data_IF_374581401041
#
_entry.id   IF_374581401041
#
_cell.length_a   1.000
_cell.length_b   1.000
_cell.length_c   1.000
_cell.angle_alpha   90.00
_cell.angle_beta   90.00
_cell.angle_gamma   90.00
#
_symmetry.space_group_name_H-M   'P 1'
#
loop_
_entity.id
_entity.type
_entity.pdbx_description
1 polymer ?
#
# COMPACT_ATOMS: atom_id res chain seq x y z
N UNK A 1 35.59 7.42 8.50
CA UNK A 1 35.50 6.11 8.98
C UNK A 1 34.95 5.08 7.34
N UNK A 2 35.75 4.55 6.85
CA UNK A 2 35.45 3.56 6.14
C UNK A 2 34.73 2.28 6.39
N UNK A 3 33.77 2.08 5.77
CA UNK A 3 32.80 0.97 5.72
C UNK A 3 33.69 -0.44 5.48
N UNK A 4 33.90 -1.29 6.41
CA UNK A 4 34.30 -2.66 6.33
C UNK A 4 33.98 -3.31 5.28
N UNK A 5 34.21 -4.11 4.30
CA UNK A 5 33.70 -4.83 3.23
C UNK A 5 33.19 -6.19 4.11
N UNK A 6 33.96 -6.33 5.18
CA UNK A 6 33.93 -7.67 5.88
C UNK A 6 32.75 -7.81 7.05
N UNK A 7 32.17 -6.63 7.06
CA UNK A 7 31.06 -6.47 7.82
C UNK A 7 29.68 -6.83 6.96
N UNK A 8 29.09 -7.62 7.62
CA UNK A 8 28.09 -8.05 7.36
C UNK A 8 26.96 -6.89 6.85
N UNK A 9 25.87 -7.54 5.71
CA UNK A 9 24.83 -6.48 5.00
C UNK A 9 24.19 -5.62 5.63
N UNK A 10 23.81 -5.78 6.75
CA UNK A 10 23.16 -5.13 7.84
C UNK A 10 23.85 -3.82 8.31
N UNK A 11 25.30 -4.22 8.79
CA UNK A 11 25.80 -3.39 10.11
C UNK A 11 26.40 -2.42 8.54
N UNK A 12 26.83 -2.80 7.17
CA UNK A 12 27.07 -1.60 5.99
C UNK A 12 26.40 -0.98 5.77
N UNK A 13 24.59 -1.50 5.70
CA UNK A 13 23.98 -0.82 5.56
C UNK A 13 23.44 0.61 6.73
N UNK A 14 23.14 0.13 8.00
CA UNK A 14 23.27 1.01 8.56
C UNK A 14 24.50 1.89 8.25
N UNK A 15 25.58 1.65 8.77
CA UNK A 15 27.19 2.23 8.72
C UNK A 15 26.99 3.56 7.13
N UNK A 16 25.80 2.74 6.21
CA UNK A 16 26.14 3.86 4.98
C UNK A 16 24.81 4.98 5.18
N UNK A 17 24.04 4.46 6.20
CA UNK A 17 22.80 5.34 6.43
C UNK A 17 23.27 6.62 6.76
N UNK A 18 24.39 6.45 7.37
CA UNK A 18 24.75 7.99 8.11
C UNK A 18 24.73 9.38 6.68
N UNK A 19 25.10 8.51 6.11
CA UNK A 19 25.05 9.80 4.56
C UNK A 19 23.92 10.24 4.70
N UNK A 20 22.72 9.41 4.57
CA UNK A 20 21.25 10.08 4.49
C UNK A 20 21.58 11.24 5.77
N UNK A 21 21.78 10.98 7.43
CA UNK A 21 21.73 11.81 8.53
C UNK A 21 22.94 13.21 7.93
N UNK A 22 23.53 13.39 7.12
CA UNK A 22 24.36 14.57 7.00
C UNK A 22 23.57 15.55 6.20
N UNK A 23 22.69 14.90 5.49
CA UNK A 23 21.28 15.49 4.92
C UNK A 23 20.28 16.38 5.70
N UNK A 24 20.19 15.71 7.04
CA UNK A 24 19.43 16.34 8.14
C UNK A 24 20.42 17.65 9.03
N UNK A 25 20.64 18.11 8.07
CA UNK A 25 21.78 19.86 8.08
C UNK A 25 21.68 20.29 9.55
N UNK A 26 19.92 19.81 10.65
CA UNK A 26 20.14 20.51 11.82
C UNK A 26 19.78 19.26 12.99
N UNK A 27 20.56 18.57 13.52
CA UNK A 27 19.84 17.65 14.48
C UNK A 27 19.48 18.46 16.29
N UNK A 28 19.51 20.17 15.75
CA UNK A 28 19.15 20.56 17.18
C UNK A 28 17.03 21.21 16.33
N UNK A 29 16.79 20.79 14.95
CA UNK A 29 15.72 20.87 14.66
C UNK A 29 14.54 19.78 14.91
N UNK A 30 15.66 18.61 15.72
CA UNK A 30 15.53 17.80 15.32
C UNK A 30 14.64 16.85 17.54
N UNK A 31 15.44 17.95 18.07
CA UNK A 31 15.49 17.89 19.45
C UNK A 31 14.35 19.09 19.98
N UNK A 32 13.22 18.41 20.67
CA UNK A 32 12.74 19.68 21.31
C UNK A 32 13.10 19.21 23.02
N UNK A 33 13.20 19.89 23.75
CA UNK A 33 13.77 20.43 25.17
C UNK A 33 14.63 19.40 25.33
N UNK A 34 15.73 19.21 24.61
CA UNK A 34 16.99 18.27 24.90
C UNK A 34 16.42 16.75 24.59
N UNK A 35 15.41 16.21 24.09
CA UNK A 35 15.34 15.15 24.02
C UNK A 35 15.09 14.79 22.23
N UNK A 36 15.68 14.06 22.21
CA UNK A 36 15.40 13.44 20.62
C UNK A 36 14.10 13.23 20.42
N UNK A 37 13.71 13.48 18.95
CA UNK A 37 12.22 13.02 18.70
C UNK A 37 12.44 12.23 17.35
N UNK A 38 12.02 10.73 17.70
CA UNK A 38 12.25 9.56 16.79
C UNK A 38 10.70 9.80 15.47
N UNK A 39 9.69 10.39 16.29
CA UNK A 39 8.98 11.20 14.85
C UNK A 39 9.22 12.32 14.06
N UNK A 40 9.47 13.19 14.65
CA UNK A 40 10.76 14.29 13.85
C UNK A 40 11.44 13.73 12.86
N UNK A 41 12.40 13.03 13.26
CA UNK A 41 13.61 12.43 12.45
C UNK A 41 12.94 11.44 11.60
N UNK A 42 12.02 10.97 11.68
CA UNK A 42 11.01 10.29 10.84
C UNK A 42 10.39 10.80 9.70
N UNK A 43 9.35 11.88 10.37
CA UNK A 43 9.05 13.38 9.04
C UNK A 43 10.01 13.66 8.29
N UNK A 44 11.11 14.31 8.90
CA UNK A 44 12.32 14.98 8.11
C UNK A 44 12.69 14.12 7.24
N UNK A 45 12.93 12.67 7.47
CA UNK A 45 13.47 11.62 6.83
C UNK A 45 12.88 11.23 5.16
N UNK A 46 11.63 11.21 5.96
CA UNK A 46 10.37 10.73 4.76
C UNK A 46 10.11 11.82 3.75
N UNK A 47 10.70 13.32 3.95
CA UNK A 47 10.20 14.42 3.26
C UNK A 47 9.00 14.53 2.77
N UNK A 48 8.00 14.98 1.49
CA UNK A 48 6.85 15.37 1.67
C UNK A 48 5.79 13.95 1.28
N UNK A 49 5.13 14.18 2.16
CA UNK A 49 4.05 12.85 2.44
C UNK A 49 2.82 13.53 1.52
N UNK A 50 2.88 12.64 0.79
CA UNK A 50 2.05 12.91 -0.52
C UNK A 50 0.44 12.47 0.08
N UNK A 51 -0.54 13.13 0.60
CA UNK A 51 -1.71 13.27 0.80
C UNK A 51 -2.62 12.39 0.16
N UNK A 52 -2.83 10.75 0.20
CA UNK A 52 -3.43 10.04 -0.67
C UNK A 52 -5.00 10.41 -0.47
N UNK A 53 -5.88 10.53 -1.07
CA UNK A 53 -6.90 10.39 -0.60
C UNK A 53 -8.00 9.35 -0.29
N UNK A 54 -7.50 8.42 -0.11
CA UNK A 54 -7.84 6.85 0.02
C UNK A 54 -7.24 6.49 1.32
N UNK A 55 -6.88 7.70 1.75
CA UNK A 55 -5.77 7.26 3.43
C UNK A 55 -6.56 6.78 4.66
N UNK A 56 -7.88 7.83 4.73
CA UNK A 56 -9.18 7.15 5.30
C UNK A 56 -9.36 5.37 5.07
N UNK A 57 -9.36 5.54 4.44
CA UNK A 57 -10.37 4.03 3.74
C UNK A 57 -9.22 2.81 4.28
N UNK A 58 -7.98 3.50 4.84
CA UNK A 58 -7.06 2.18 5.14
C UNK A 58 -6.90 2.25 6.48
N UNK A 59 -6.74 3.45 6.95
CA UNK A 59 -6.13 3.83 8.51
C UNK A 59 -7.03 3.56 9.54
N UNK A 60 -8.28 4.05 9.10
CA UNK A 60 -9.02 4.02 10.09
C UNK A 60 -10.45 3.24 10.29
N UNK A 61 -10.17 2.40 8.93
CA UNK A 61 -11.06 1.34 9.51
C UNK A 61 -11.55 0.38 10.12
N UNK A 62 -12.51 0.12 10.04
CA UNK A 62 -13.42 -0.76 11.23
C UNK A 62 -13.49 -2.34 10.85
N UNK A 63 -12.68 -2.45 9.60
CA UNK A 63 -13.09 -3.74 9.23
C UNK A 63 -12.16 -4.85 9.66
N UNK A 64 -12.23 -6.19 9.67
CA UNK A 64 -11.14 -7.18 9.91
C UNK A 64 -9.78 -6.71 9.13
N UNK A 65 -8.92 -6.79 9.86
CA UNK A 65 -7.56 -6.67 9.09
C UNK A 65 -6.98 -7.03 8.27
N UNK A 66 -7.37 -8.27 7.37
CA UNK A 66 -7.34 -9.00 6.71
C UNK A 66 -8.13 -8.37 5.05
N UNK A 67 -9.40 -7.89 5.17
CA UNK A 67 -9.88 -7.48 4.38
C UNK A 67 -9.62 -5.61 4.03
N UNK A 68 -8.88 -4.87 5.20
CA UNK A 68 -8.35 -3.50 5.07
C UNK A 68 -6.78 -3.38 4.37
N UNK A 69 -5.98 -5.17 4.59
CA UNK A 69 -4.83 -5.36 3.82
C UNK A 69 -5.16 -5.40 2.19
N UNK A 70 -6.25 -6.53 1.74
CA UNK A 70 -6.72 -6.40 0.76
C UNK A 70 -7.27 -4.51 -0.29
N UNK A 71 -8.01 -4.34 0.63
CA UNK A 71 -8.33 -2.76 0.22
C UNK A 71 -6.88 -2.00 -0.28
N UNK A 72 -5.75 -2.47 0.91
CA UNK A 72 -5.25 -1.29 0.75
C UNK A 72 -4.04 -1.56 -0.66
N UNK A 73 -3.51 -3.56 -0.88
CA UNK A 73 -3.75 -3.80 -1.94
C UNK A 73 -3.86 -3.03 -3.33
N UNK A 74 -5.36 -3.38 -3.26
CA UNK A 74 -6.21 -2.93 -4.58
C UNK A 74 -5.43 -1.08 -4.97
N UNK A 75 -5.62 -0.40 -3.92
CA UNK A 75 -5.86 1.22 -3.79
C UNK A 75 -3.63 1.04 -4.55
N UNK A 76 -3.02 0.18 -3.99
CA UNK A 76 -2.04 0.16 -4.79
C UNK A 76 -1.70 -0.44 -6.07
N UNK A 77 -2.84 -0.69 -6.47
CA UNK A 77 -2.73 -1.72 -7.85
C UNK A 77 -1.69 -2.92 -7.68
N UNK A 78 -1.64 -3.57 -6.61
CA UNK A 78 -0.18 -4.75 -5.96
C UNK A 78 -1.51 -6.13 -5.95
N UNK A 79 -3.00 -5.79 -5.79
CA UNK A 79 -3.39 -7.23 -5.49
C UNK A 79 -2.67 -7.81 -6.41
N UNK A 80 -2.73 -9.58 -6.38
CA UNK A 80 -2.11 -10.51 -7.26
C UNK A 80 -3.47 -10.45 -8.54
N UNK A 81 -4.10 -9.92 -9.44
CA UNK A 81 -5.06 -9.98 -10.87
C UNK A 81 -4.03 -10.64 -11.63
N UNK A 82 -4.90 -11.35 -12.39
CA UNK A 82 -4.29 -11.89 -13.70
C UNK A 82 -3.53 -11.17 -14.39
N UNK A 83 -4.18 -9.34 -14.52
CA UNK A 83 -3.62 -8.55 -15.62
C UNK A 83 -1.98 -8.47 -14.88
N UNK A 84 -2.05 -7.91 -13.79
CA UNK A 84 -0.64 -8.16 -13.19
C UNK A 84 0.53 -9.48 -12.80
N UNK A 85 -0.29 -10.48 -12.96
CA UNK A 85 0.61 -11.76 -13.35
C UNK A 85 1.13 -11.35 -14.37
N UNK A 86 -0.05 -11.42 -15.51
CA UNK A 86 0.60 -10.98 -17.56
C UNK A 86 1.79 -10.49 -17.51
N UNK A 87 2.05 -9.01 -16.62
CA UNK A 87 2.47 -8.01 -16.73
C UNK A 87 3.96 -8.08 -15.83
N UNK A 88 3.98 -9.63 -15.19
CA UNK A 88 5.44 -10.10 -14.76
C UNK A 88 5.70 -11.08 -15.60
N UNK A 89 5.41 -11.28 -16.89
CA UNK A 89 5.49 -12.12 -17.87
C UNK A 89 4.92 -14.12 -17.34
N UNK A 90 4.42 -13.71 -16.51
CA UNK A 90 3.66 -15.44 -16.37
C UNK A 90 2.42 -15.25 -17.03
N UNK A 91 2.47 -16.61 -17.88
CA UNK A 91 1.50 -17.09 -18.79
C UNK A 91 0.57 -17.54 -17.77
N UNK A 92 -0.64 -16.79 -17.94
CA UNK A 92 -1.95 -17.06 -17.53
C UNK A 92 -2.96 -16.49 -18.04
N UNK A 93 -4.10 -17.59 -18.64
CA UNK A 93 -5.42 -17.15 -19.27
C UNK A 93 -5.69 -15.26 -18.55
N UNK A 94 -6.12 -14.62 -19.20
CA UNK A 94 -6.55 -13.24 -18.92
C UNK A 94 -8.01 -13.04 -18.46
N UNK A 95 -8.89 -14.04 -18.83
CA UNK A 95 -10.17 -13.89 -18.59
C UNK A 95 -10.35 -14.37 -17.04
N UNK A 96 -11.39 -13.17 -16.66
CA UNK A 96 -12.10 -14.04 -15.01
C UNK A 96 -13.08 -14.99 -15.23
N UNK A 97 -12.42 -15.48 -14.23
CA UNK A 97 -12.83 -16.71 -13.95
C UNK A 97 -14.46 -17.00 -13.20
N UNK A 98 -14.67 -15.42 -12.70
CA UNK A 98 -16.23 -15.22 -11.52
C UNK A 98 -17.03 -15.37 -13.31
N UNK A 99 -16.63 -14.46 -14.29
CA UNK A 99 -17.83 -14.06 -15.07
C UNK A 99 -17.77 -14.54 -16.42
N UNK A 100 -16.19 -15.06 -16.98
CA UNK A 100 -15.67 -16.12 -18.25
C UNK A 100 -16.12 -15.20 -19.39
N UNK A 101 -15.61 -13.55 -19.09
CA UNK A 101 -16.39 -12.70 -20.24
C UNK A 101 -15.12 -12.18 -20.07
N UNK A 102 -14.89 -10.98 -19.41
CA UNK A 102 -13.72 -10.01 -19.55
C UNK A 102 -12.56 -10.44 -19.04
N UNK A 103 -11.63 -9.46 -19.28
CA UNK A 103 -10.11 -9.20 -18.38
C UNK A 103 -10.47 -9.47 -16.99
N UNK A 104 -9.18 -10.46 -16.11
CA UNK A 104 -9.62 -10.28 -15.10
C UNK A 104 -8.92 -9.08 -14.49
N UNK A 105 -9.29 -7.89 -13.76
CA UNK A 105 -8.55 -6.58 -13.37
C UNK A 105 -8.95 -6.14 -11.71
N UNK A 106 -8.25 -5.50 -11.01
CA UNK A 106 -9.36 -5.26 -9.35
C UNK A 106 -10.16 -4.35 -9.89
N UNK A 107 -10.21 -3.37 -10.49
CA UNK A 107 -11.90 -2.44 -10.38
C UNK A 107 -12.87 -3.52 -11.71
N UNK A 108 -12.18 -4.60 -12.61
CA UNK A 108 -13.50 -5.81 -12.96
C UNK A 108 -13.50 -6.79 -11.63
N UNK A 109 -13.00 -7.35 -11.18
CA UNK A 109 -13.32 -8.31 -9.77
C UNK A 109 -14.27 -7.48 -8.72
N UNK A 110 -14.26 -6.50 -8.08
CA UNK A 110 -15.09 -5.27 -7.51
C UNK A 110 -15.90 -4.93 -7.83
N UNK A 111 -15.85 -4.15 -9.16
CA UNK A 111 -16.69 -3.21 -9.48
C UNK A 111 -17.82 -3.70 -10.57
N UNK A 112 -17.04 -4.30 -11.70
CA UNK A 112 -17.56 -4.42 -12.91
C UNK A 112 -17.91 -6.08 -13.64
N UNK A 113 -17.43 -6.61 -12.68
CA UNK A 113 -17.94 -8.14 -12.73
C UNK A 113 -19.47 -8.31 -12.28
N UNK A 114 -19.98 -8.90 -13.53
CA UNK A 114 -21.91 -9.65 -12.88
C UNK A 114 -21.93 -9.96 -11.86
N UNK A 115 -20.98 -10.77 -11.66
CA UNK A 115 -20.86 -11.76 -10.46
C UNK A 115 -21.07 -10.87 -9.34
N UNK A 116 -19.68 -10.02 -9.33
CA UNK A 116 -19.18 -9.12 -7.89
C UNK A 116 -20.44 -8.18 -7.57
N UNK A 117 -21.19 -7.95 -8.73
CA UNK A 117 -22.24 -6.77 -9.11
C UNK A 117 -23.44 -7.49 -8.37
N UNK A 118 -24.33 -8.94 -8.17
CA UNK A 118 -25.10 -9.57 -7.96
C UNK A 118 -24.73 -9.50 -6.39
N UNK A 119 -23.58 -10.08 -5.97
CA UNK A 119 -22.72 -9.68 -4.36
C UNK A 119 -23.66 -7.99 -3.81
N UNK A 120 -23.07 -7.39 -4.63
CA UNK A 120 -23.04 -6.11 -4.09
C UNK A 120 -24.73 -5.36 -3.77
N UNK A 121 -25.28 -6.51 -4.94
CA UNK A 121 -26.43 -5.92 -4.64
C UNK A 121 -27.43 -6.59 -3.51
N UNK A 122 -26.79 -7.53 -3.68
CA UNK A 122 -27.60 -8.39 -2.13
C UNK A 122 -26.73 -7.92 -0.60
N UNK A 123 -25.58 -7.51 -0.55
CA UNK A 123 -25.27 -6.74 0.32
C UNK A 123 -26.07 -5.41 1.02
N UNK A 124 -25.99 -4.66 -0.15
CA UNK A 124 -27.15 -3.28 -0.57
C UNK A 124 -28.49 -3.25 0.15
N UNK A 125 -28.93 -4.30 -0.44
CA UNK A 125 -30.27 -5.11 -0.02
C UNK A 125 -30.80 -4.81 1.76
N UNK A 126 -29.49 -5.94 2.00
CA UNK A 126 -29.25 -6.19 3.36
C UNK A 126 -29.17 -4.77 4.36
N UNK A 127 -28.49 -4.02 3.64
CA UNK A 127 -28.15 -2.63 4.17
C UNK A 127 -28.92 -1.82 4.23
N UNK A 128 -30.37 -2.14 3.57
CA UNK A 128 -31.51 -1.44 3.18
C UNK A 128 -31.30 0.34 2.29
N UNK A 129 -29.93 0.12 1.40
CA UNK A 129 -29.28 1.07 1.03
C UNK A 129 -29.57 1.25 -0.44
N UNK A 130 -30.66 1.85 -1.24
CA UNK A 130 -30.71 2.17 -2.53
C UNK A 130 -29.44 3.33 -3.31
N UNK A 131 -28.82 2.23 -3.83
CA UNK A 131 -27.72 2.62 -4.23
C UNK A 131 -27.67 1.62 -5.90
N UNK A 132 -27.69 2.23 -6.95
CA UNK A 132 -27.10 1.48 -8.42
C UNK A 132 -25.75 1.45 -8.36
N UNK A 133 -24.80 0.10 -8.28
CA UNK A 133 -23.83 0.05 -7.97
C UNK A 133 -23.11 -0.55 -9.59
#
# INVERSE_FOLDING_TARGET
MVVPNKASWMVRKIMNMRKNWQKLSTCSQLTKREKFSDYSCYKTLKGTIVNVPWKNLTCHNAAAPKQVFILWLVLLGKLRTKDVLLSWGISVDSICMLCNSYPETSSHIFFECPYSRSIWQDVLSWMKWQRTI
#
